data_IF_166007527564
#
_entry.id   IF_166007527564
#
_cell.length_a   1.000
_cell.length_b   1.000
_cell.length_c   1.000
_cell.angle_alpha   90.00
_cell.angle_beta   90.00
_cell.angle_gamma   90.00
#
_symmetry.space_group_name_H-M   'P 1'
#
loop_
_entity.id
_entity.type
_entity.pdbx_description
1 polymer ?
#
# COMPACT_ATOMS: atom_id res chain seq x y z
N UNK A 1 66.31 36.82 -13.66
CA UNK A 1 65.00 37.61 -13.24
C UNK A 1 64.10 36.09 -12.88
N UNK A 2 62.87 36.58 -12.22
CA UNK A 2 61.40 36.48 -12.06
C UNK A 2 60.16 36.47 -12.79
N UNK A 3 60.44 35.71 -13.78
CA UNK A 3 59.37 35.96 -14.63
C UNK A 3 57.54 36.70 -14.08
N UNK A 4 57.84 36.41 -12.94
CA UNK A 4 56.38 37.24 -12.00
C UNK A 4 56.65 38.45 -11.53
N UNK A 5 57.80 39.32 -11.80
CA UNK A 5 57.48 40.67 -11.54
C UNK A 5 57.35 41.28 -12.95
N UNK A 6 57.82 40.86 -13.87
CA UNK A 6 57.80 41.38 -15.47
C UNK A 6 56.00 41.61 -15.42
N UNK A 7 55.02 41.55 -14.79
CA UNK A 7 53.87 41.53 -14.98
C UNK A 7 52.97 42.40 -13.75
N UNK A 8 53.79 42.59 -12.61
CA UNK A 8 52.75 43.26 -12.20
C UNK A 8 53.12 45.12 -11.32
N UNK A 9 53.37 45.52 -12.26
CA UNK A 9 53.59 46.95 -12.68
C UNK A 9 52.58 47.67 -11.80
N UNK A 10 51.63 47.38 -12.23
CA UNK A 10 50.06 47.40 -12.15
C UNK A 10 49.82 47.61 -10.29
N UNK A 11 50.82 46.68 -9.37
CA UNK A 11 50.71 46.70 -7.90
C UNK A 11 51.42 47.80 -7.29
N UNK A 12 52.14 48.84 -7.96
CA UNK A 12 52.84 49.85 -8.13
C UNK A 12 52.19 50.98 -8.10
N UNK A 13 51.35 50.76 -8.90
CA UNK A 13 50.20 52.42 -9.73
C UNK A 13 49.03 52.22 -8.44
N UNK A 14 48.87 50.36 -8.15
CA UNK A 14 47.47 50.75 -7.63
C UNK A 14 47.83 50.04 -6.00
N UNK A 15 48.72 50.73 -5.57
CA UNK A 15 49.32 50.21 -4.28
C UNK A 15 48.03 49.23 -2.76
N UNK A 16 46.81 50.47 -3.18
CA UNK A 16 45.53 50.00 -2.38
C UNK A 16 44.55 48.86 -2.71
N UNK A 17 44.48 48.20 -4.32
CA UNK A 17 44.51 47.17 -4.77
C UNK A 17 45.43 46.31 -4.85
N UNK A 18 46.63 46.25 -4.62
CA UNK A 18 47.52 45.42 -4.33
C UNK A 18 47.27 44.87 -2.98
N UNK A 19 47.14 45.84 -2.02
CA UNK A 19 47.07 46.12 -0.78
C UNK A 19 45.21 44.22 -0.50
N UNK A 20 44.72 44.43 -1.18
CA UNK A 20 43.01 43.59 -0.71
C UNK A 20 43.70 42.29 -1.12
N UNK A 21 42.52 41.78 -0.40
CA UNK A 21 42.94 40.15 -0.32
C UNK A 21 42.47 39.77 -1.69
N UNK A 22 43.40 38.77 -2.22
CA UNK A 22 42.94 37.99 -3.03
C UNK A 22 42.05 36.82 -2.99
N UNK A 23 40.95 37.08 -2.70
CA UNK A 23 40.06 36.26 -2.64
C UNK A 23 39.12 36.89 -3.42
N UNK A 24 37.93 35.84 -4.01
CA UNK A 24 36.59 35.53 -5.03
C UNK A 24 35.66 36.02 -3.77
N UNK A 25 34.91 37.01 -3.80
CA UNK A 25 33.54 37.40 -3.22
C UNK A 25 32.27 36.68 -3.74
N UNK A 26 32.56 36.23 -4.39
CA UNK A 26 31.39 35.03 -5.02
C UNK A 26 31.29 33.93 -4.71
N UNK A 27 30.26 33.32 -3.82
CA UNK A 27 30.00 32.08 -3.28
C UNK A 27 28.63 31.47 -3.86
N UNK A 28 28.58 30.41 -4.63
CA UNK A 28 27.25 29.54 -4.88
C UNK A 28 27.07 28.68 -3.82
N UNK A 29 25.63 28.20 -4.08
CA UNK A 29 25.29 27.39 -2.99
C UNK A 29 25.87 25.95 -3.43
N UNK A 30 25.59 25.23 -1.95
CA UNK A 30 25.68 23.90 -2.11
C UNK A 30 25.45 23.03 -3.61
N UNK A 31 26.52 22.04 -4.30
CA UNK A 31 25.39 21.56 -5.31
C UNK A 31 25.04 22.34 -6.81
N UNK A 32 25.55 23.72 -6.85
CA UNK A 32 24.97 24.61 -7.55
C UNK A 32 25.59 23.91 -8.84
N UNK A 33 26.48 23.83 -9.02
CA UNK A 33 26.80 22.95 -10.88
C UNK A 33 26.38 21.89 -10.55
N UNK A 34 26.47 20.90 -9.59
CA UNK A 34 26.02 19.65 -10.05
C UNK A 34 24.49 19.69 -10.55
N UNK A 35 23.35 20.42 -10.00
CA UNK A 35 22.37 20.33 -10.80
C UNK A 35 22.15 21.34 -11.95
N UNK A 36 23.48 22.18 -12.26
CA UNK A 36 23.60 22.99 -13.35
C UNK A 36 23.16 22.45 -14.34
N UNK A 37 23.79 21.03 -14.96
CA UNK A 37 23.67 20.72 -15.95
C UNK A 37 21.87 19.84 -16.81
N UNK A 38 21.33 19.44 -15.40
CA UNK A 38 19.77 19.07 -15.45
C UNK A 38 19.31 20.42 -15.24
N UNK A 39 19.25 21.69 -14.70
CA UNK A 39 18.59 22.69 -14.98
C UNK A 39 18.77 23.16 -16.70
N UNK A 40 19.50 23.09 -17.27
CA UNK A 40 19.89 23.73 -18.60
C UNK A 40 18.89 22.72 -19.44
N UNK A 41 19.52 21.41 -19.35
CA UNK A 41 18.35 20.56 -20.28
C UNK A 41 17.27 20.70 -20.26
N UNK A 42 16.32 20.47 -18.82
CA UNK A 42 15.03 21.11 -18.39
C UNK A 42 14.52 22.39 -19.29
N UNK A 43 14.86 23.35 -19.39
CA UNK A 43 14.69 24.94 -20.34
C UNK A 43 14.83 24.51 -21.58
N UNK A 44 15.78 23.92 -22.01
CA UNK A 44 16.06 23.81 -23.57
C UNK A 44 14.89 22.60 -23.92
N UNK A 45 14.29 21.82 -23.38
CA UNK A 45 13.16 20.97 -23.59
C UNK A 45 11.99 21.69 -22.98
N UNK A 46 11.86 22.41 -22.64
CA UNK A 46 10.91 23.06 -22.11
C UNK A 46 10.49 24.57 -23.60
N UNK A 47 11.58 24.94 -24.20
CA UNK A 47 11.39 26.06 -25.23
C UNK A 47 11.55 24.83 -26.58
N UNK A 48 12.28 23.34 -26.88
CA UNK A 48 11.67 23.04 -28.01
C UNK A 48 10.51 22.14 -27.92
N UNK A 49 9.62 21.94 -26.80
CA UNK A 49 7.89 21.87 -26.57
C UNK A 49 7.32 23.21 -27.03
N UNK A 50 7.15 24.08 -26.58
CA UNK A 50 7.07 25.83 -26.71
C UNK A 50 7.07 25.78 -28.31
N UNK A 51 8.06 25.33 -28.78
CA UNK A 51 8.17 25.57 -30.72
C UNK A 51 7.51 24.58 -31.08
N UNK A 52 7.45 23.68 -30.60
CA UNK A 52 6.72 22.06 -31.59
C UNK A 52 5.27 22.14 -31.12
N UNK A 53 4.67 22.46 -30.49
CA UNK A 53 3.31 22.33 -30.17
C UNK A 53 2.63 24.39 -30.00
N UNK A 54 1.93 24.28 -30.46
CA UNK A 54 1.19 25.73 -30.80
C UNK A 54 0.19 25.64 -29.83
N UNK A 55 0.98 25.94 -27.94
CA UNK A 55 0.59 25.45 -26.77
C UNK A 55 -0.84 26.19 -26.65
N UNK A 56 -2.08 27.15 -27.33
CA UNK A 56 -2.62 27.82 -27.31
C UNK A 56 -2.35 29.08 -26.66
N UNK A 57 -1.22 29.53 -26.83
CA UNK A 57 -0.95 30.70 -26.06
C UNK A 57 -0.57 31.80 -27.64
N UNK A 58 -0.87 31.49 -28.64
CA UNK A 58 -1.08 32.09 -29.61
C UNK A 58 -1.88 33.47 -29.75
N UNK A 59 -1.75 34.13 -29.94
CA UNK A 59 -3.08 35.69 -30.02
C UNK A 59 -3.55 35.54 -31.32
N UNK A 60 -5.44 35.55 -30.79
CA UNK A 60 -5.94 35.25 -31.79
C UNK A 60 -5.57 36.48 -33.17
N UNK A 61 -5.69 35.93 -34.32
CA UNK A 61 -5.72 36.88 -35.42
C UNK A 61 -7.07 38.02 -35.54
N UNK A 62 -6.36 39.14 -35.49
CA UNK A 62 -7.54 40.30 -35.52
C UNK A 62 -7.28 41.19 -34.07
N UNK A 63 -6.71 40.08 -32.94
CA UNK A 63 -7.06 41.07 -31.64
C UNK A 63 -6.65 42.46 -31.43
N UNK A 64 -5.29 43.02 -31.68
CA UNK A 64 -5.29 43.88 -31.48
C UNK A 64 -5.83 45.11 -32.17
N UNK A 65 -6.09 44.82 -33.73
CA UNK A 65 -6.98 45.49 -34.46
C UNK A 65 -8.21 45.82 -34.09
N UNK A 66 -9.33 44.84 -33.16
CA UNK A 66 -10.57 44.64 -33.08
C UNK A 66 -10.68 45.12 -31.74
N UNK A 67 -9.56 45.06 -30.50
CA UNK A 67 -9.50 45.62 -29.21
C UNK A 67 -9.98 46.73 -28.72
N UNK A 68 -9.44 47.84 -29.62
CA UNK A 68 -10.17 49.33 -29.51
C UNK A 68 -11.76 49.53 -29.61
N UNK A 69 -12.24 48.66 -30.57
CA UNK A 69 -13.57 48.83 -30.81
C UNK A 69 -15.03 47.64 -29.88
N UNK A 70 -13.53 46.83 -29.21
CA UNK A 70 -14.48 45.72 -28.57
C UNK A 70 -14.12 47.09 -26.81
N UNK A 71 -13.30 46.99 -26.47
CA UNK A 71 -13.13 48.19 -25.09
C UNK A 71 -14.39 49.67 -25.35
N UNK A 72 -14.65 50.00 -26.72
CA UNK A 72 -15.39 51.23 -26.59
C UNK A 72 -16.72 50.58 -26.74
N UNK A 73 -17.23 49.62 -27.33
CA UNK A 73 -18.68 49.00 -27.53
C UNK A 73 -18.93 48.90 -25.60
N UNK A 74 -17.95 48.10 -25.14
CA UNK A 74 -18.14 47.81 -23.53
C UNK A 74 -18.28 48.73 -22.61
N UNK A 75 -17.59 49.90 -23.24
CA UNK A 75 -17.96 50.55 -22.50
C UNK A 75 -18.82 51.58 -22.52
N UNK A 76 -19.59 51.68 -23.97
CA UNK A 76 -20.97 52.09 -24.12
C UNK A 76 -22.01 51.01 -23.50
N UNK A 77 -22.19 49.80 -23.32
CA UNK A 77 -22.92 49.16 -22.79
C UNK A 77 -22.91 49.55 -21.29
N UNK A 78 -21.44 49.33 -20.52
CA UNK A 78 -21.75 49.68 -19.53
C UNK A 78 -22.00 50.73 -18.85
N UNK A 79 -22.44 52.15 -19.84
CA UNK A 79 -22.86 53.03 -19.10
C UNK A 79 -24.14 53.66 -20.00
N UNK A 80 -25.23 52.33 -20.50
CA UNK A 80 -26.66 52.06 -20.78
C UNK A 80 -27.25 51.14 -19.98
N UNK A 81 -26.19 50.62 -19.00
CA UNK A 81 -26.20 49.32 -18.19
C UNK A 81 -26.19 50.22 -16.75
N UNK A 82 -27.56 50.28 -16.31
CA UNK A 82 -28.03 51.27 -14.76
C UNK A 82 -27.57 50.38 -13.66
N UNK A 83 -26.26 50.81 -13.52
CA UNK A 83 -25.45 50.17 -12.30
C UNK A 83 -25.90 50.32 -10.95
N UNK A 84 -27.19 51.06 -10.82
CA UNK A 84 -27.50 51.33 -9.62
C UNK A 84 -28.97 49.97 -9.72
N UNK A 85 -29.32 49.42 -10.22
CA UNK A 85 -30.12 48.37 -10.60
C UNK A 85 -29.65 47.10 -10.52
N UNK A 86 -28.11 47.17 -10.85
CA UNK A 86 -27.73 45.92 -10.54
C UNK A 86 -27.30 44.77 -9.66
N UNK A 87 -27.15 45.51 -9.01
CA UNK A 87 -26.56 45.08 -7.37
C UNK A 87 -28.03 45.66 -6.45
N UNK A 88 -29.19 45.97 -6.64
CA UNK A 88 -30.15 45.78 -5.65
C UNK A 88 -30.47 44.18 -5.41
N UNK A 89 -31.17 44.17 -3.89
CA UNK A 89 -31.77 43.35 -4.06
C UNK A 89 -33.32 43.34 -3.95
N UNK A 90 -34.23 42.60 -4.36
CA UNK A 90 -35.65 42.74 -4.79
C UNK A 90 -36.25 42.93 -3.28
N UNK A 91 -37.02 43.45 -3.92
CA UNK A 91 -38.05 43.55 -2.01
C UNK A 91 -38.48 42.72 -1.57
N UNK A 92 -38.56 42.73 -0.49
CA UNK A 92 -38.83 41.75 0.95
C UNK A 92 -37.55 40.65 0.59
N UNK A 93 -36.60 40.63 -0.52
CA UNK A 93 -35.95 39.47 -0.38
C UNK A 93 -35.18 38.89 1.01
N UNK A 94 -34.94 39.48 2.10
CA UNK A 94 -34.66 39.08 3.52
C UNK A 94 -35.72 38.51 4.29
N UNK A 95 -36.66 39.16 4.27
CA UNK A 95 -37.91 38.54 4.67
C UNK A 95 -38.40 37.01 4.61
N UNK A 96 -38.03 37.34 2.60
CA UNK A 96 -38.56 35.71 2.36
C UNK A 96 -37.22 34.62 2.74
N UNK A 97 -36.39 34.95 2.27
CA UNK A 97 -35.30 34.19 2.76
C UNK A 97 -35.02 33.76 4.45
N UNK A 98 -35.07 35.22 4.91
CA UNK A 98 -35.54 34.56 6.48
C UNK A 98 -37.08 33.14 6.89
N UNK A 99 -37.94 33.63 6.42
CA UNK A 99 -39.24 32.72 6.27
C UNK A 99 -38.25 31.34 5.63
N UNK A 100 -38.03 31.24 4.54
CA UNK A 100 -37.48 29.68 3.92
C UNK A 100 -36.71 29.25 4.82
N UNK A 101 -35.37 29.83 5.56
CA UNK A 101 -34.51 29.36 6.25
C UNK A 101 -35.57 28.70 7.40
N UNK A 102 -36.64 29.03 7.94
CA UNK A 102 -37.11 28.95 9.62
C UNK A 102 -38.10 28.12 9.38
N UNK A 103 -38.79 27.76 8.22
CA UNK A 103 -39.32 26.56 8.25
C UNK A 103 -38.25 25.29 7.24
N UNK A 104 -37.59 25.54 6.74
CA UNK A 104 -36.67 24.30 6.63
C UNK A 104 -36.09 23.60 7.44
N UNK A 105 -35.54 24.67 8.66
CA UNK A 105 -34.57 24.47 9.88
C UNK A 105 -35.41 24.15 11.79
N UNK A 106 -36.65 24.55 11.70
CA UNK A 106 -37.69 24.74 12.62
C UNK A 106 -38.76 23.17 12.85
N UNK A 107 -39.05 23.45 11.30
CA UNK A 107 -40.76 23.05 11.78
C UNK A 107 -40.17 21.26 10.71
N UNK A 108 -39.19 21.16 9.82
CA UNK A 108 -38.70 20.10 9.72
C UNK A 108 -37.56 19.19 10.25
N UNK A 109 -38.03 19.09 11.81
CA UNK A 109 -37.13 17.97 13.01
C UNK A 109 -37.65 16.96 12.24
N UNK A 110 -36.79 15.54 11.69
CA UNK A 110 -37.23 14.67 11.27
C UNK A 110 -37.41 13.79 12.95
N UNK A 111 -38.56 13.17 12.79
CA UNK A 111 -39.03 12.57 13.81
C UNK A 111 -38.02 11.28 13.93
N UNK A 112 -36.54 11.63 14.90
CA UNK A 112 -35.65 10.30 14.79
C UNK A 112 -36.39 9.22 15.53
N UNK A 113 -36.84 8.41 14.79
CA UNK A 113 -36.86 6.89 15.24
C UNK A 113 -35.66 6.11 15.88
N UNK A 114 -35.58 7.07 17.25
CA UNK A 114 -34.81 6.26 18.23
C UNK A 114 -35.11 4.54 18.14
N UNK A 115 -33.69 3.96 17.31
CA UNK A 115 -33.62 2.02 17.11
C UNK A 115 -33.25 1.86 18.52
N UNK A 116 -33.33 1.30 19.06
CA UNK A 116 -32.57 0.49 20.02
C UNK A 116 -31.81 -0.75 19.18
N UNK A 117 -30.61 -0.33 19.75
CA UNK A 117 -29.44 -1.31 19.12
C UNK A 117 -29.50 -2.99 19.68
N UNK A 118 -29.63 -2.92 20.73
CA UNK A 118 -29.40 -3.71 21.67
C UNK A 118 -30.56 -3.80 22.13
N UNK A 119 -31.12 -5.16 21.54
CA UNK A 119 -32.79 -5.82 22.14
C UNK A 119 -33.47 -6.85 21.38
N UNK A 120 -32.45 -7.74 20.68
CA UNK A 120 -33.07 -9.18 20.35
C UNK A 120 -32.54 -10.31 21.15
N UNK A 121 -32.75 -11.51 21.18
CA UNK A 121 -32.91 -12.50 22.10
C UNK A 121 -31.25 -13.18 21.35
N UNK A 122 -30.45 -12.64 20.28
CA UNK A 122 -29.01 -13.03 19.45
C UNK A 122 -28.17 -13.24 21.03
N UNK A 123 -28.04 -12.09 21.93
CA UNK A 123 -26.83 -12.47 23.02
C UNK A 123 -27.00 -13.63 23.52
N UNK A 124 -28.39 -14.57 23.73
CA UNK A 124 -28.15 -15.99 24.33
C UNK A 124 -27.57 -17.28 22.99
N UNK A 125 -27.92 -17.07 21.75
CA UNK A 125 -27.08 -17.74 21.02
C UNK A 125 -25.55 -17.28 20.55
N UNK A 126 -25.68 -16.23 20.58
CA UNK A 126 -23.67 -15.80 20.70
C UNK A 126 -23.10 -16.04 21.57
N UNK A 127 -23.22 -16.18 23.06
CA UNK A 127 -22.91 -16.79 24.57
C UNK A 127 -22.47 -18.28 24.11
N UNK A 128 -23.46 -18.54 23.84
CA UNK A 128 -23.30 -20.38 23.60
C UNK A 128 -22.55 -20.89 22.54
N UNK A 129 -22.44 -19.72 21.45
CA UNK A 129 -21.33 -20.71 20.32
C UNK A 129 -20.11 -20.06 20.99
N UNK A 130 -19.76 -18.94 21.51
CA UNK A 130 -18.57 -18.95 22.27
C UNK A 130 -18.23 -19.77 22.95
N UNK A 131 -19.00 -20.55 24.08
CA UNK A 131 -18.66 -21.55 25.11
C UNK A 131 -18.05 -22.66 24.17
N UNK A 132 -19.43 -23.19 22.96
CA UNK A 132 -18.78 -24.30 22.47
C UNK A 132 -17.26 -23.92 21.47
N UNK A 133 -16.85 -23.01 20.64
CA UNK A 133 -15.66 -22.81 20.56
C UNK A 133 -14.51 -22.71 21.41
N UNK A 134 -14.93 -22.33 22.36
CA UNK A 134 -13.78 -22.10 23.57
C UNK A 134 -13.66 -23.42 23.94
N UNK A 135 -14.44 -24.28 23.94
CA UNK A 135 -14.31 -25.75 24.79
C UNK A 135 -13.92 -26.71 23.68
N UNK A 136 -14.15 -26.88 22.62
CA UNK A 136 -13.90 -27.53 20.83
C UNK A 136 -11.82 -26.69 20.99
N UNK A 137 -12.05 -25.93 20.87
CA UNK A 137 -10.11 -25.02 21.01
C UNK A 137 -9.47 -25.81 22.11
N UNK A 138 -9.74 -26.28 22.93
CA UNK A 138 -9.26 -26.45 24.58
C UNK A 138 -9.08 -28.21 24.50
N UNK A 139 -10.25 -28.83 23.83
CA UNK A 139 -9.93 -29.95 23.78
C UNK A 139 -8.82 -30.54 22.45
N UNK A 140 -8.95 -29.62 21.66
CA UNK A 140 -8.07 -29.68 20.27
C UNK A 140 -6.47 -29.15 20.35
N UNK A 141 -6.11 -28.26 21.40
CA UNK A 141 -4.96 -28.12 22.26
C UNK A 141 -4.60 -29.42 22.99
N UNK A 142 -5.53 -29.87 23.55
CA UNK A 142 -4.87 -30.96 24.64
C UNK A 142 -4.53 -32.05 23.74
N UNK A 143 -5.32 -32.62 22.52
CA UNK A 143 -5.01 -33.31 21.52
C UNK A 143 -3.42 -33.23 20.91
N UNK A 144 -3.63 -32.14 20.80
CA UNK A 144 -2.18 -31.55 19.89
C UNK A 144 -0.97 -32.01 21.26
N UNK A 145 -1.28 -31.73 22.37
CA UNK A 145 0.29 -31.94 23.50
C UNK A 145 -0.04 -33.43 23.84
N UNK A 146 -0.55 -34.51 23.35
CA UNK A 146 -0.40 -35.68 23.64
C UNK A 146 0.22 -36.40 22.03
N UNK A 147 -0.31 -35.82 20.48
CA UNK A 147 0.36 -36.44 19.73
C UNK A 147 1.79 -35.86 19.35
N UNK A 148 1.91 -34.52 20.28
CA UNK A 148 3.44 -34.04 20.22
C UNK A 148 4.10 -34.98 21.03
N UNK A 149 4.01 -35.33 21.86
CA UNK A 149 4.66 -36.02 23.33
C UNK A 149 4.90 -37.71 22.71
N UNK A 150 4.47 -38.47 22.20
CA UNK A 150 4.50 -39.18 21.19
C UNK A 150 5.25 -39.46 20.05
N UNK A 151 5.74 -38.27 19.44
CA UNK A 151 6.26 -37.78 17.92
C UNK A 151 7.89 -37.86 18.89
N UNK A 152 8.01 -36.83 19.99
CA UNK A 152 8.93 -37.03 21.10
C UNK A 152 9.66 -37.99 21.05
N UNK A 153 9.00 -39.21 21.99
CA UNK A 153 9.23 -40.29 22.38
C UNK A 153 10.11 -41.34 20.67
N UNK A 154 8.61 -41.19 19.95
CA UNK A 154 9.53 -42.01 19.04
C UNK A 154 10.93 -41.23 18.07
N UNK A 155 11.23 -39.94 17.84
CA UNK A 155 12.52 -39.37 17.30
C UNK A 155 13.71 -39.99 18.80
N UNK A 156 13.47 -40.03 19.80
CA UNK A 156 14.62 -40.44 20.89
C UNK A 156 14.45 -41.83 20.84
N UNK A 157 13.72 -42.82 20.58
CA UNK A 157 13.66 -44.19 20.59
C UNK A 157 14.76 -44.32 19.12
N UNK A 158 14.36 -43.29 18.17
CA UNK A 158 15.21 -43.90 16.42
C UNK A 158 16.49 -43.28 17.00
N UNK A 159 16.62 -42.37 17.70
CA UNK A 159 18.00 -41.97 18.36
C UNK A 159 18.84 -42.92 18.93
N UNK A 160 18.12 -43.42 20.00
CA UNK A 160 18.50 -44.56 20.52
C UNK A 160 19.09 -45.74 19.73
N UNK A 161 18.53 -46.32 18.99
CA UNK A 161 18.64 -47.11 17.54
C UNK A 161 20.05 -46.85 17.17
N UNK A 162 20.41 -45.66 16.87
CA UNK A 162 21.65 -45.23 15.99
C UNK A 162 22.78 -45.11 17.07
N UNK A 163 22.56 -45.12 18.44
CA UNK A 163 23.54 -44.88 19.52
C UNK A 163 23.74 -46.38 20.00
N UNK A 164 23.39 -47.63 19.20
CA UNK A 164 23.83 -48.36 19.14
C UNK A 164 24.89 -49.32 18.50
N UNK A 165 26.19 -50.00 19.45
CA UNK A 165 27.09 -50.03 19.17
C UNK A 165 27.14 -51.55 18.39
N UNK A 166 27.96 -51.45 17.29
CA UNK A 166 27.92 -52.54 16.42
C UNK A 166 28.14 -53.81 16.68
N UNK A 167 28.78 -53.72 17.74
CA UNK A 167 29.45 -55.32 18.43
C UNK A 167 27.86 -55.95 19.14
N UNK A 168 27.17 -55.38 19.68
CA UNK A 168 25.44 -55.58 20.29
C UNK A 168 24.95 -56.27 18.97
N UNK A 169 24.40 -55.58 17.90
CA UNK A 169 24.07 -56.08 16.63
C UNK A 169 24.33 -57.30 16.00
N UNK A 170 26.00 -57.56 16.05
CA UNK A 170 26.61 -58.50 15.91
C UNK A 170 25.86 -60.00 16.48
N UNK A 171 26.00 -59.50 17.86
CA UNK A 171 25.81 -60.77 18.64
C UNK A 171 24.46 -61.25 18.90
N UNK A 172 23.31 -60.40 18.73
CA UNK A 172 21.48 -60.47 18.39
C UNK A 172 21.37 -61.00 16.81
N UNK A 173 22.48 -61.03 15.89
CA UNK A 173 22.12 -61.43 14.09
C UNK A 173 22.42 -63.03 14.54
N UNK A 174 23.10 -63.45 15.19
CA UNK A 174 23.73 -64.81 15.05
C UNK A 174 22.60 -65.70 16.50
N UNK A 175 22.24 -65.25 17.05
CA UNK A 175 21.07 -65.91 17.78
C UNK A 175 20.29 -66.09 17.55
N UNK A 176 19.57 -65.15 16.07
CA UNK A 176 17.92 -65.34 15.25
C UNK A 176 18.54 -65.76 14.34
N UNK A 177 19.48 -66.43 13.73
CA UNK A 177 19.45 -67.54 12.64
C UNK A 177 18.62 -68.68 12.65
N UNK A 178 18.41 -69.43 13.68
CA UNK A 178 18.13 -70.37 14.12
C UNK A 178 16.80 -71.01 14.14
N UNK A 179 15.78 -69.98 13.59
CA UNK A 179 14.32 -69.84 13.88
C UNK A 179 13.13 -70.09 12.96
N UNK A 180 13.55 -70.00 11.52
CA UNK A 180 12.42 -69.46 10.64
C UNK A 180 12.53 -69.75 9.26
N UNK A 181 12.14 -71.68 9.22
CA UNK A 181 11.79 -72.13 7.97
C UNK A 181 10.91 -72.95 7.64
N UNK A 182 9.29 -72.06 8.15
CA UNK A 182 8.03 -72.54 7.86
C UNK A 182 7.15 -71.59 7.45
N UNK A 183 5.78 -71.92 6.90
CA UNK A 183 5.17 -72.68 5.58
C UNK A 183 3.97 -71.84 4.58
N UNK A 184 3.61 -72.05 3.95
CA UNK A 184 2.73 -71.38 3.52
C UNK A 184 1.79 -71.71 3.05
N UNK A 185 1.66 -73.03 2.70
CA UNK A 185 0.65 -74.58 2.04
C UNK A 185 -0.95 -74.46 2.95
N UNK A 186 -0.68 -74.03 4.43
CA UNK A 186 -1.82 -74.37 5.09
C UNK A 186 -3.11 -73.34 4.68
N UNK A 187 -2.86 -72.10 4.95
CA UNK A 187 -3.70 -70.75 4.75
C UNK A 187 -4.63 -71.35 3.06
N UNK A 188 -3.85 -71.63 2.46
CA UNK A 188 -4.90 -71.46 0.82
C UNK A 188 -6.23 -72.32 0.77
N UNK A 189 -5.89 -73.67 1.92
CA UNK A 189 -7.35 -74.73 2.03
C UNK A 189 -8.09 -73.84 2.26
N UNK A 190 -8.26 -73.36 3.70
CA UNK A 190 -9.25 -72.68 4.23
C UNK A 190 -10.40 -71.67 4.01
N UNK A 191 -9.80 -71.34 2.85
CA UNK A 191 -10.43 -70.37 1.98
C UNK A 191 -11.32 -70.74 1.14
N UNK A 192 -11.00 -71.37 0.56
CA UNK A 192 -12.26 -73.01 -0.29
C UNK A 192 -12.97 -73.20 0.39
N UNK A 193 -13.19 -73.63 1.60
CA UNK A 193 -14.31 -74.14 2.19
C UNK A 193 -15.52 -73.32 2.95
N UNK A 194 -15.28 -72.29 3.15
CA UNK A 194 -16.07 -71.26 3.92
C UNK A 194 -16.75 -70.46 2.89
N UNK A 195 -16.46 -70.19 1.87
CA UNK A 195 -17.23 -69.00 0.50
C UNK A 195 -17.70 -69.85 -0.51
N UNK A 196 -19.07 -69.75 -0.55
CA UNK A 196 -19.83 -70.22 -1.83
C UNK A 196 -19.87 -69.06 -3.03
N UNK A 197 -20.15 -69.76 -4.22
CA UNK A 197 -19.60 -68.56 -5.46
C UNK A 197 -21.10 -67.44 -5.61
N UNK A 198 -22.17 -67.95 -5.36
CA UNK A 198 -23.58 -67.00 -4.99
C UNK A 198 -23.59 -65.90 -3.65
N UNK A 199 -22.39 -66.18 -2.92
CA UNK A 199 -22.18 -65.29 -2.01
C UNK A 199 -21.55 -63.96 -2.31
N UNK A 200 -20.78 -64.71 -3.52
CA UNK A 200 -19.75 -63.76 -4.44
C UNK A 200 -20.40 -62.82 -5.70
N UNK A 201 -21.32 -62.94 -5.86
CA UNK A 201 -21.97 -62.73 -6.58
C UNK A 201 -23.80 -62.14 -6.47
N UNK A 202 -23.70 -61.68 -5.26
CA UNK A 202 -25.45 -60.69 -4.94
C UNK A 202 -24.38 -59.60 -4.42
N UNK A 203 -23.27 -59.48 -4.32
CA UNK A 203 -22.90 -57.93 -3.70
C UNK A 203 -21.71 -57.58 -5.04
N UNK A 204 -22.35 -56.74 -6.09
CA UNK A 204 -21.85 -56.04 -6.79
C UNK A 204 -23.37 -55.47 -7.97
#
# INVERSE_FOLDING_TARGET
MNKREENMEWELEAPYLASLPKTTPFSVPDNYFKHFPSQVESAIFLEDLVKKEDLGFSIPTGYFEDLASNIESRIAVDTFANKEAAFTTPDNYFDKLNASILSKTIENKPKTKVRRLWGSDFMKYASAACFIILSATGLYLNQQNNLKLERSAELVNEQMLYDIDENVIIEHLNETQTASNLSNAEMENYILENYTSNDISTNL
#
